data_IF_001733984674
#
_entry.id   IF_001733984674
#
_cell.length_a   1.000
_cell.length_b   1.000
_cell.length_c   1.000
_cell.angle_alpha   90.00
_cell.angle_beta   90.00
_cell.angle_gamma   90.00
#
_symmetry.space_group_name_H-M   'P 1'
#
loop_
_entity.id
_entity.type
_entity.pdbx_description
1 polymer ?
#
# COMPACT_ATOMS: atom_id res chain seq x y z
N UNK A 1 28.08 -6.88 -12.43
CA UNK A 1 28.52 -7.28 -10.91
C UNK A 1 27.75 -8.17 -9.72
N UNK A 2 28.06 -9.03 -9.29
CA UNK A 2 26.90 -10.14 -9.06
C UNK A 2 26.63 -9.01 -7.81
N UNK A 3 25.08 -9.26 -7.73
CA UNK A 3 24.68 -9.16 -5.94
C UNK A 3 25.78 -9.65 -5.24
N UNK A 4 25.89 -9.19 -4.08
CA UNK A 4 26.59 -10.23 -2.47
C UNK A 4 25.05 -9.98 -1.86
N UNK A 5 24.51 -11.41 -2.21
CA UNK A 5 23.67 -11.85 -1.17
C UNK A 5 23.47 -11.97 0.25
N UNK A 6 23.70 -10.91 0.77
CA UNK A 6 23.77 -10.40 2.67
C UNK A 6 22.63 -12.01 3.34
N UNK A 7 22.81 -12.72 3.26
CA UNK A 7 21.81 -13.75 3.96
C UNK A 7 21.30 -13.19 5.75
N UNK A 8 20.53 -12.56 5.53
CA UNK A 8 19.69 -11.97 7.00
C UNK A 8 18.94 -13.23 7.48
N UNK A 9 19.50 -13.66 8.66
CA UNK A 9 18.53 -14.27 9.38
C UNK A 9 17.57 -13.66 10.42
N UNK A 10 16.44 -13.54 9.57
CA UNK A 10 15.31 -13.20 10.52
C UNK A 10 15.05 -13.90 11.66
N UNK A 11 15.61 -13.86 12.82
CA UNK A 11 15.26 -14.40 14.13
C UNK A 11 13.78 -14.16 14.16
N UNK A 12 12.55 -14.93 13.63
CA UNK A 12 11.69 -14.91 13.94
C UNK A 12 11.45 -15.48 15.56
N UNK A 13 11.58 -14.26 16.72
CA UNK A 13 11.08 -14.46 17.95
C UNK A 13 9.60 -15.19 17.78
N UNK A 14 9.20 -16.30 17.83
CA UNK A 14 8.40 -16.96 18.40
C UNK A 14 7.75 -16.77 19.80
N UNK A 15 6.73 -15.70 19.93
CA UNK A 15 6.26 -15.39 21.25
C UNK A 15 4.93 -16.70 21.36
N UNK A 16 6.03 -17.55 22.53
CA UNK A 16 4.97 -18.50 22.94
C UNK A 16 4.29 -17.22 24.29
N UNK A 17 2.82 -17.37 23.88
CA UNK A 17 1.81 -16.77 24.68
C UNK A 17 2.06 -18.46 25.64
N UNK A 18 2.26 -18.21 26.96
CA UNK A 18 2.62 -18.76 28.10
C UNK A 18 1.15 -18.44 28.78
N UNK A 19 -0.06 -19.49 29.11
CA UNK A 19 -0.74 -19.59 29.97
C UNK A 19 -0.05 -19.42 31.40
N UNK A 20 -0.36 -18.83 32.33
CA UNK A 20 -0.30 -18.85 33.50
C UNK A 20 -1.16 -18.21 34.15
N UNK A 21 -1.86 -19.15 34.44
CA UNK A 21 -3.21 -19.37 36.17
C UNK A 21 -2.43 -19.11 36.91
N UNK A 22 -2.45 -18.10 37.65
CA UNK A 22 -1.78 -18.02 39.01
C UNK A 22 -3.72 -17.38 39.62
N UNK A 23 -3.81 -18.11 40.58
CA UNK A 23 -5.32 -17.30 41.45
C UNK A 23 -4.70 -16.90 42.66
N UNK A 24 -5.33 -15.77 43.10
CA UNK A 24 -5.39 -15.84 44.21
C UNK A 24 -4.81 -14.22 44.91
N UNK A 25 -5.49 -13.75 45.64
CA UNK A 25 -5.44 -12.84 46.61
C UNK A 25 -5.66 -10.81 46.82
N UNK A 26 -7.10 -10.72 46.85
CA UNK A 26 -7.50 -9.41 47.50
C UNK A 26 -6.23 -8.54 48.00
N UNK A 27 -6.51 -7.42 47.95
CA UNK A 27 -6.12 -6.18 48.46
C UNK A 27 -6.23 -4.51 48.52
N UNK A 28 -7.27 -4.17 49.45
CA UNK A 28 -8.01 -3.22 50.01
C UNK A 28 -7.03 -1.85 49.54
N UNK A 29 -7.47 -1.01 48.92
CA UNK A 29 -7.17 1.00 49.80
C UNK A 29 -6.37 1.16 49.35
N UNK A 30 -6.17 2.90 48.96
CA UNK A 30 -5.73 3.75 49.15
C UNK A 30 -5.37 5.01 48.29
N UNK A 31 -6.09 5.27 47.75
CA UNK A 31 -6.07 7.35 47.27
C UNK A 31 -5.50 7.83 48.63
N UNK A 32 -4.37 8.63 48.79
CA UNK A 32 -4.82 10.25 47.70
C UNK A 32 -2.96 10.60 47.40
N UNK A 33 -3.52 12.10 46.39
CA UNK A 33 -3.35 13.10 46.92
C UNK A 33 -2.02 14.04 45.78
N UNK A 34 -1.78 14.41 44.65
CA UNK A 34 -1.68 15.83 43.93
C UNK A 34 0.44 16.10 44.36
N UNK A 35 1.01 16.07 43.54
CA UNK A 35 1.76 17.06 43.57
C UNK A 35 3.27 17.23 42.63
N UNK A 36 3.62 18.31 41.84
CA UNK A 36 5.26 18.98 41.28
C UNK A 36 5.32 18.72 40.08
N UNK A 37 5.36 20.15 39.84
CA UNK A 37 6.02 20.77 38.44
C UNK A 37 7.09 21.50 38.78
N UNK A 38 8.09 22.76 38.60
CA UNK A 38 9.18 22.11 37.47
C UNK A 38 10.61 22.21 37.93
N UNK A 39 11.47 21.86 36.84
CA UNK A 39 12.72 22.45 36.56
C UNK A 39 13.57 21.84 35.76
N UNK A 40 14.17 21.74 34.80
CA UNK A 40 15.11 22.92 34.15
C UNK A 40 16.37 22.32 34.04
N UNK A 41 16.88 22.31 33.32
CA UNK A 41 18.47 21.96 32.86
C UNK A 41 18.93 21.32 31.81
N UNK A 42 19.14 22.85 31.28
CA UNK A 42 20.31 22.52 29.82
C UNK A 42 21.64 22.39 30.23
N UNK A 43 22.46 21.82 29.31
CA UNK A 43 23.82 22.73 29.45
C UNK A 43 24.36 22.67 27.65
N UNK A 44 24.65 24.19 27.49
CA UNK A 44 25.84 24.50 26.07
C UNK A 44 27.32 23.70 27.04
N UNK A 45 28.08 23.48 26.23
CA UNK A 45 29.38 22.94 25.87
C UNK A 45 30.37 22.50 24.62
N UNK A 46 30.72 24.08 24.41
CA UNK A 46 31.56 24.49 22.70
C UNK A 46 32.54 23.17 23.07
N UNK A 47 33.23 22.96 21.72
CA UNK A 47 34.83 23.03 21.24
C UNK A 47 35.51 21.94 21.18
N UNK A 48 36.71 22.35 20.48
CA UNK A 48 36.94 21.48 19.12
C UNK A 48 38.85 20.76 18.94
N UNK A 49 38.39 20.19 18.42
CA UNK A 49 40.04 19.53 18.27
C UNK A 49 39.70 18.52 16.44
N UNK A 50 40.59 18.34 15.67
CA UNK A 50 41.96 18.70 14.73
C UNK A 50 42.66 17.66 14.75
N UNK A 51 42.87 17.86 13.28
CA UNK A 51 44.07 17.27 12.75
C UNK A 51 43.70 15.53 12.32
N UNK A 52 44.29 15.09 11.34
CA UNK A 52 45.31 15.26 10.15
C UNK A 52 45.10 14.66 9.39
N UNK A 53 45.91 14.71 8.15
CA UNK A 53 45.63 14.75 7.05
C UNK A 53 46.61 12.77 6.12
N UNK A 54 46.74 11.96 5.75
CA UNK A 54 46.81 11.13 4.96
C UNK A 54 46.33 10.85 3.53
N UNK A 55 46.39 10.41 1.99
CA UNK A 55 48.11 9.98 1.92
C UNK A 55 47.57 9.03 0.59
N UNK A 56 48.39 9.37 -0.88
CA UNK A 56 47.69 8.61 -2.06
C UNK A 56 47.51 7.94 -2.74
N UNK A 57 46.84 7.50 -3.35
CA UNK A 57 47.26 6.62 -4.38
C UNK A 57 47.04 6.55 -5.74
N UNK A 58 47.75 6.90 -6.33
CA UNK A 58 47.87 7.19 -8.15
C UNK A 58 47.35 5.58 -8.42
N UNK A 59 46.16 5.41 -9.49
CA UNK A 59 46.20 4.56 -10.66
C UNK A 59 45.74 4.92 -11.91
N UNK A 60 46.44 4.53 -12.85
CA UNK A 60 46.21 5.18 -14.47
C UNK A 60 45.56 4.53 -14.85
N UNK A 61 44.50 5.55 -15.71
CA UNK A 61 43.58 4.61 -16.43
C UNK A 61 44.31 4.50 -17.52
N UNK A 62 44.36 2.76 -17.92
CA UNK A 62 44.47 1.90 -19.17
C UNK A 62 43.30 2.14 -20.27
N UNK A 63 43.83 2.90 -21.10
CA UNK A 63 42.88 3.28 -22.41
C UNK A 63 42.60 2.38 -23.13
N UNK A 64 40.95 1.78 -23.34
CA UNK A 64 40.69 1.09 -24.11
C UNK A 64 39.40 1.58 -24.77
N UNK A 65 40.08 1.95 -26.15
CA UNK A 65 39.14 2.18 -27.16
C UNK A 65 38.24 1.57 -27.86
N UNK A 66 37.13 1.35 -27.16
CA UNK A 66 36.13 0.44 -27.79
C UNK A 66 35.47 1.02 -28.10
N UNK A 67 35.08 0.94 -29.62
CA UNK A 67 33.57 1.37 -30.59
C UNK A 67 32.89 1.72 -30.38
N UNK A 68 32.24 3.35 -30.04
CA UNK A 68 31.03 3.55 -29.94
C UNK A 68 29.69 3.50 -31.39
N UNK A 69 29.41 1.95 -31.22
CA UNK A 69 28.36 1.84 -31.97
C UNK A 69 26.91 2.41 -32.15
N UNK A 70 26.89 3.38 -32.26
CA UNK A 70 25.82 4.53 -32.15
C UNK A 70 24.41 3.63 -32.92
N UNK A 71 24.09 2.54 -32.27
CA UNK A 71 22.55 2.90 -32.41
C UNK A 71 21.42 3.53 -31.66
N UNK A 72 20.96 4.87 -32.67
CA UNK A 72 19.90 5.47 -32.11
C UNK A 72 18.23 4.91 -32.55
N UNK A 73 18.29 4.08 -32.39
CA UNK A 73 17.19 3.29 -32.17
C UNK A 73 16.14 3.20 -30.79
N UNK A 74 15.65 4.35 -30.95
CA UNK A 74 15.43 5.35 -29.38
C UNK A 74 13.56 4.66 -29.78
N UNK A 75 13.21 3.99 -29.26
CA UNK A 75 11.84 4.05 -29.46
C UNK A 75 11.07 5.26 -29.71
N UNK A 76 10.14 4.83 -30.46
CA UNK A 76 9.38 6.31 -30.82
C UNK A 76 8.34 7.11 -29.70
N UNK A 77 8.44 8.41 -29.46
CA UNK A 77 7.86 9.65 -28.55
C UNK A 77 6.34 8.50 -28.35
N UNK A 78 6.05 8.42 -27.15
CA UNK A 78 4.78 8.50 -26.87
C UNK A 78 4.04 9.14 -26.74
N UNK A 79 3.09 9.18 -27.90
CA UNK A 79 2.26 10.79 -28.20
C UNK A 79 0.97 10.68 -26.79
N UNK A 80 0.69 11.61 -26.06
CA UNK A 80 -0.41 11.65 -24.75
C UNK A 80 -1.86 11.56 -25.87
N UNK A 81 -2.85 11.09 -25.35
CA UNK A 81 -3.92 11.23 -25.55
C UNK A 81 -5.03 12.28 -24.51
N UNK A 82 -5.25 13.21 -25.58
CA UNK A 82 -5.62 14.49 -24.76
C UNK A 82 -7.27 13.94 -23.94
N UNK A 83 -7.53 14.49 -22.45
CA UNK A 83 -7.94 13.95 -21.50
C UNK A 83 -9.12 14.59 -22.03
N UNK A 84 -10.20 13.71 -22.30
CA UNK A 84 -11.82 14.36 -22.13
C UNK A 84 -11.95 14.50 -20.59
N UNK A 85 -11.61 15.21 -19.62
CA UNK A 85 -12.19 15.08 -18.48
C UNK A 85 -10.62 15.46 -17.67
N UNK A 86 -10.30 14.92 -16.86
CA UNK A 86 -9.52 14.74 -15.60
C UNK A 86 -8.36 13.63 -15.70
N UNK A 87 -7.21 13.00 -16.01
CA UNK A 87 -6.62 12.35 -15.61
C UNK A 87 -5.49 12.13 -14.73
N UNK A 88 -6.37 11.33 -13.53
CA UNK A 88 -4.94 11.42 -12.37
C UNK A 88 -3.94 10.15 -12.15
N UNK A 89 -2.93 10.34 -11.76
CA UNK A 89 -2.07 9.02 -11.55
C UNK A 89 -1.84 9.42 -9.87
N UNK A 90 -1.25 8.01 -9.34
CA UNK A 90 -1.21 8.28 -7.78
C UNK A 90 0.14 8.39 -7.54
N UNK A 91 0.23 9.44 -6.75
CA UNK A 91 1.43 9.99 -6.51
C UNK A 91 1.73 9.31 -5.55
N UNK A 92 1.44 9.10 -4.13
CA UNK A 92 2.11 9.03 -2.90
C UNK A 92 1.13 7.98 -2.26
N UNK A 93 1.65 6.80 -1.63
CA UNK A 93 1.05 4.99 -0.83
C UNK A 93 0.50 5.63 0.68
N UNK A 94 -0.53 5.40 1.35
CA UNK A 94 -0.50 5.16 2.77
C UNK A 94 -1.38 3.84 3.05
N UNK A 95 -0.43 2.81 3.40
CA UNK A 95 -1.16 1.70 3.69
C UNK A 95 -1.60 1.07 5.09
N UNK A 96 -0.79 2.52 5.88
CA UNK A 96 -1.58 2.16 7.32
C UNK A 96 0.25 2.18 8.43
N UNK A 97 1.15 2.40 7.88
CA UNK A 97 2.26 2.99 8.85
C UNK A 97 2.69 4.19 8.75
N UNK A 98 2.12 5.26 7.38
CA UNK A 98 2.00 6.24 7.89
C UNK A 98 0.97 7.73 7.78
N UNK A 99 0.94 8.43 8.27
CA UNK A 99 -0.53 9.28 8.09
C UNK A 99 -0.25 10.14 6.60
N UNK A 100 -1.52 10.64 6.05
CA UNK A 100 -1.44 11.64 5.27
C UNK A 100 -0.16 12.53 5.08
N UNK A 101 0.01 12.78 6.72
CA UNK A 101 1.01 13.78 6.79
C UNK A 101 2.47 13.21 6.58
N UNK A 102 2.59 12.13 5.82
CA UNK A 102 3.84 11.64 5.72
C UNK A 102 4.66 10.92 6.93
N UNK A 103 4.13 11.57 8.06
CA UNK A 103 4.96 10.95 9.40
C UNK A 103 4.12 9.38 9.87
N UNK A 104 5.28 8.49 10.16
CA UNK A 104 5.13 7.22 10.47
C UNK A 104 4.37 7.27 12.18
N UNK A 105 3.60 6.10 12.19
CA UNK A 105 2.25 6.32 13.16
C UNK A 105 1.95 4.96 13.24
N UNK A 106 1.90 3.73 14.47
CA UNK A 106 1.37 2.81 14.59
C UNK A 106 0.26 2.87 14.94
N UNK A 107 -0.44 3.86 14.55
CA UNK A 107 -2.09 3.77 14.83
C UNK A 107 -2.58 4.46 13.22
N UNK A 108 -1.78 4.84 12.24
CA UNK A 108 -2.29 5.40 11.02
C UNK A 108 -3.11 4.71 10.37
N UNK A 109 -3.33 3.51 10.19
CA UNK A 109 -4.29 2.54 9.93
C UNK A 109 -5.55 3.07 10.41
N UNK A 110 -5.77 3.40 11.58
CA UNK A 110 -7.01 3.74 12.06
C UNK A 110 -7.92 4.40 11.33
N UNK A 111 -7.29 5.40 10.52
CA UNK A 111 -8.02 6.71 9.44
C UNK A 111 -8.22 6.18 8.01
N UNK A 112 -6.98 4.98 7.59
CA UNK A 112 -7.75 4.63 6.48
C UNK A 112 -8.52 3.85 6.53
N UNK A 113 -9.80 3.88 5.37
CA UNK A 113 -11.21 2.99 5.48
C UNK A 113 -12.64 3.06 5.25
N UNK A 114 -13.22 2.44 5.55
CA UNK A 114 -14.37 2.65 5.44
C UNK A 114 -15.32 1.62 6.81
N UNK A 115 -16.11 1.67 7.67
CA UNK A 115 -17.00 0.70 8.16
C UNK A 115 -17.69 0.27 7.02
N UNK A 116 -17.12 -0.80 6.60
CA UNK A 116 -17.50 -2.17 5.70
C UNK A 116 -18.83 -2.86 5.93
N UNK A 117 -18.58 -2.98 7.42
CA UNK A 117 -19.94 -4.32 8.31
C UNK A 117 -20.50 -3.58 8.74
N UNK A 118 -20.74 -2.31 9.36
CA UNK A 118 -21.35 -1.78 9.59
C UNK A 118 -21.39 -1.55 10.90
N UNK A 119 -20.51 -2.59 11.83
CA UNK A 119 -20.19 -2.46 13.37
C UNK A 119 -19.17 -1.25 13.55
N UNK A 120 -19.04 -1.35 14.92
CA UNK A 120 -18.21 -0.30 15.35
C UNK A 120 -17.63 -1.20 17.06
N UNK A 121 -16.52 -1.93 16.81
CA UNK A 121 -16.06 -2.76 17.74
C UNK A 121 -15.29 -2.13 18.67
N UNK A 122 -15.69 -2.20 20.08
CA UNK A 122 -15.02 -1.84 21.28
C UNK A 122 -14.38 -3.30 22.12
N UNK A 123 -15.38 -3.76 22.58
CA UNK A 123 -15.10 -4.96 23.65
C UNK A 123 -16.20 -6.04 23.23
N UNK A 124 -17.13 -5.79 22.18
CA UNK A 124 -18.18 -6.81 22.19
C UNK A 124 -18.00 -7.27 20.74
N UNK A 125 -17.71 -8.72 20.39
CA UNK A 125 -17.35 -9.35 19.08
C UNK A 125 -18.78 -10.81 18.89
N UNK A 126 -19.61 -10.07 19.80
CA UNK A 126 -20.89 -11.29 19.23
C UNK A 126 -21.17 -11.30 17.67
N UNK A 127 -21.37 -10.05 16.99
CA UNK A 127 -21.97 -9.76 16.00
C UNK A 127 -21.18 -10.51 15.00
N UNK A 128 -19.46 -10.83 15.08
CA UNK A 128 -18.66 -10.75 14.05
C UNK A 128 -18.43 -12.34 13.78
N UNK A 129 -17.75 -12.62 12.74
CA UNK A 129 -17.42 -13.89 12.63
C UNK A 129 -16.28 -14.71 13.23
N UNK A 130 -16.52 -15.82 13.18
CA UNK A 130 -15.24 -16.53 14.02
C UNK A 130 -13.86 -15.85 13.29
N UNK A 131 -12.86 -15.99 14.52
CA UNK A 131 -11.47 -16.00 14.22
C UNK A 131 -11.19 -16.63 13.59
N UNK A 132 -10.37 -16.33 12.35
CA UNK A 132 -9.69 -17.81 11.91
C UNK A 132 -8.23 -18.35 12.50
N UNK A 133 -8.01 -19.71 12.64
CA UNK A 133 -7.04 -20.26 12.99
C UNK A 133 -6.84 -19.89 14.79
N UNK A 134 -7.28 -19.79 15.21
CA UNK A 134 -8.25 -19.98 16.67
C UNK A 134 -7.35 -18.64 16.91
N UNK A 135 -7.13 -17.31 16.49
CA UNK A 135 -6.81 -15.71 16.52
C UNK A 135 -7.96 -15.33 18.10
N UNK A 136 -7.18 -14.83 18.78
CA UNK A 136 -8.61 -14.17 19.67
C UNK A 136 -9.34 -13.20 19.25
N UNK A 137 -10.12 -12.72 19.67
CA UNK A 137 -11.00 -11.77 19.26
C UNK A 137 -10.57 -10.68 19.16
N UNK A 138 -9.63 -10.03 20.46
CA UNK A 138 -9.38 -8.89 20.09
C UNK A 138 -7.91 -8.48 19.46
N UNK A 139 -7.25 -9.53 19.08
CA UNK A 139 -6.46 -9.13 18.03
C UNK A 139 -6.82 -9.32 16.19
N UNK A 140 -8.06 -9.45 16.06
CA UNK A 140 -8.84 -9.96 14.65
C UNK A 140 -9.35 -8.48 14.80
N UNK A 141 -10.35 -8.27 15.46
CA UNK A 141 -11.42 -7.10 15.66
C UNK A 141 -11.63 -5.77 15.90
N UNK A 142 -10.51 -5.55 16.48
CA UNK A 142 -11.02 -3.95 17.05
C UNK A 142 -10.70 -3.65 15.67
N UNK A 143 -11.09 -2.70 15.37
CA UNK A 143 -11.28 -1.24 14.63
C UNK A 143 -10.69 -0.04 14.79
N UNK A 144 -10.48 0.37 13.81
CA UNK A 144 -10.09 2.32 13.75
C UNK A 144 -11.13 3.24 14.45
N UNK A 145 -10.52 4.52 13.84
CA UNK A 145 -11.50 5.39 14.30
C UNK A 145 -13.23 5.13 13.72
N UNK A 146 -14.41 5.48 14.88
CA UNK A 146 -15.14 5.24 14.12
C UNK A 146 -15.68 4.29 13.13
N UNK A 147 -15.46 3.30 13.76
CA UNK A 147 -15.81 1.72 13.05
C UNK A 147 -14.90 1.15 12.23
N UNK A 148 -14.05 2.15 11.56
CA UNK A 148 -12.97 1.87 10.28
C UNK A 148 -12.57 0.74 10.14
N UNK A 149 -12.87 -0.52 9.19
CA UNK A 149 -12.54 -1.70 9.20
C UNK A 149 -10.77 -1.09 8.31
N UNK A 150 -9.38 -1.68 8.80
CA UNK A 150 -8.04 -2.19 8.42
C UNK A 150 -7.40 -2.48 8.68
N UNK A 151 -7.72 -4.25 9.00
CA UNK A 151 -7.04 -5.46 9.78
C UNK A 151 -5.36 -5.30 8.65
N UNK A 152 -6.15 -4.77 7.27
CA UNK A 152 -4.93 -4.62 6.54
C UNK A 152 -3.47 -3.86 6.98
N UNK A 153 -3.48 -2.46 7.17
CA UNK A 153 -2.85 -1.45 7.80
C UNK A 153 -2.51 -1.69 9.48
N UNK A 154 -2.99 -2.58 9.98
CA UNK A 154 -3.13 -2.85 11.43
C UNK A 154 -1.95 -4.45 11.62
N UNK A 155 -2.61 -5.35 10.92
CA UNK A 155 -2.26 -7.20 11.30
C UNK A 155 -0.65 -7.00 10.26
N UNK A 156 -1.05 -6.84 8.95
CA UNK A 156 -0.52 -7.35 7.96
C UNK A 156 0.60 -6.48 7.58
N UNK A 157 0.71 -5.09 7.49
CA UNK A 157 1.71 -3.81 6.94
C UNK A 157 2.93 -4.77 8.35
N UNK A 158 2.71 -4.45 9.33
CA UNK A 158 3.64 -4.96 10.81
C UNK A 158 4.73 -6.20 9.95
N UNK A 159 4.18 -6.50 9.29
CA UNK A 159 4.91 -8.24 8.80
C UNK A 159 5.92 -8.10 7.81
N UNK A 160 5.09 -6.94 6.58
CA UNK A 160 5.60 -6.66 5.51
C UNK A 160 6.71 -5.59 5.86
N UNK A 161 6.69 -4.36 6.84
CA UNK A 161 7.89 -3.96 7.25
C UNK A 161 8.55 -4.69 7.99
N UNK A 162 8.51 -5.73 8.34
CA UNK A 162 9.65 -6.85 9.21
C UNK A 162 10.15 -7.48 8.18
N UNK A 163 9.50 -8.20 7.42
CA UNK A 163 10.26 -8.46 5.85
C UNK A 163 11.21 -7.75 5.25
N UNK A 164 10.55 -6.41 4.58
CA UNK A 164 11.32 -6.04 3.24
C UNK A 164 12.29 -5.02 4.37
N UNK A 165 12.24 -4.44 5.67
CA UNK A 165 13.12 -3.97 6.48
C UNK A 165 12.88 -1.87 5.64
N UNK A 166 11.68 -1.38 6.16
CA UNK A 166 11.62 -0.45 5.59
C UNK A 166 9.73 -0.09 5.98
N UNK A 167 9.80 1.27 5.37
CA UNK A 167 8.30 1.68 5.23
C UNK A 167 7.60 1.77 4.22
N UNK A 168 6.72 0.14 4.31
CA UNK A 168 6.24 0.31 2.28
C UNK A 168 5.16 1.32 2.05
N UNK A 169 4.86 1.95 2.88
CA UNK A 169 4.34 3.55 2.43
C UNK A 169 5.26 4.17 1.19
N UNK A 170 6.32 4.18 2.30
CA UNK A 170 7.80 4.98 1.17
C UNK A 170 8.10 4.27 0.17
N UNK A 171 8.24 3.20 0.24
CA UNK A 171 9.03 2.11 -0.74
C UNK A 171 8.05 2.51 -1.87
N UNK A 172 6.79 2.73 -1.89
CA UNK A 172 5.98 2.45 -2.96
C UNK A 172 5.62 4.02 -3.18
N UNK A 173 6.01 4.50 -2.71
CA UNK A 173 5.92 6.28 -3.51
C UNK A 173 7.47 6.45 -3.91
N UNK A 174 8.48 6.26 -3.25
CA UNK A 174 9.86 6.16 -4.06
C UNK A 174 9.55 5.55 -5.53
N UNK A 175 9.02 4.49 -5.44
CA UNK A 175 8.97 3.87 -6.73
C UNK A 175 8.25 4.99 -7.83
N UNK A 176 6.88 5.15 -7.73
CA UNK A 176 6.17 6.02 -8.24
C UNK A 176 7.01 7.31 -8.83
N UNK A 177 7.72 8.01 -7.57
CA UNK A 177 8.95 9.22 -7.98
C UNK A 177 10.08 8.61 -8.74
N UNK A 178 10.09 7.54 -9.17
CA UNK A 178 11.27 6.76 -10.07
C UNK A 178 10.47 6.51 -11.39
N UNK A 179 9.45 6.89 -11.87
CA UNK A 179 8.78 6.37 -12.87
C UNK A 179 8.14 4.96 -13.15
N UNK A 180 8.37 4.41 -12.03
CA UNK A 180 7.55 2.77 -12.11
C UNK A 180 5.81 2.94 -12.13
N UNK A 181 5.21 2.06 -12.38
CA UNK A 181 4.31 1.55 -12.79
C UNK A 181 3.13 2.03 -11.80
N UNK A 182 2.03 2.84 -11.54
CA UNK A 182 0.83 3.61 -10.91
C UNK A 182 -0.37 3.28 -11.03
N UNK A 183 -1.48 3.67 -10.45
CA UNK A 183 -2.63 3.33 -10.86
C UNK A 183 -3.17 4.76 -11.28
N UNK A 184 -3.84 4.79 -12.49
CA UNK A 184 -4.69 5.94 -13.36
C UNK A 184 -6.37 5.87 -13.33
N UNK A 185 -6.87 7.03 -12.58
CA UNK A 185 -7.89 7.37 -12.84
C UNK A 185 -8.37 8.79 -13.57
N UNK A 186 -9.19 7.76 -15.25
CA UNK A 186 -9.73 8.99 -16.05
C UNK A 186 -11.40 9.50 -15.61
N UNK A 187 -11.31 9.97 -15.19
CA UNK A 187 -12.32 11.08 -14.73
C UNK A 187 -13.04 11.54 -15.81
N UNK A 188 -13.71 10.73 -16.47
CA UNK A 188 -14.40 11.62 -17.93
C UNK A 188 -15.66 12.21 -18.04
N UNK A 189 -15.41 13.42 -18.47
CA UNK A 189 -15.86 14.78 -18.73
C UNK A 189 -16.72 15.53 -17.07
N UNK A 190 -15.16 14.70 -16.74
CA UNK A 190 -15.37 16.27 -15.38
C UNK A 190 -15.01 17.43 -15.65
N UNK A 191 -15.92 18.35 -15.28
CA UNK A 191 -15.77 19.65 -15.45
C UNK A 191 -17.02 21.19 -14.51
N UNK A 192 -17.19 20.28 -13.82
CA UNK A 192 -18.09 20.66 -12.63
C UNK A 192 -16.98 20.39 -11.22
N UNK A 193 -17.95 20.59 -10.04
CA UNK A 193 -17.11 20.95 -8.81
C UNK A 193 -18.54 19.74 -8.09
N UNK A 194 -19.53 19.76 -8.95
CA UNK A 194 -20.90 19.22 -8.62
C UNK A 194 -21.43 18.26 -9.55
N UNK A 195 -21.09 17.18 -10.21
CA UNK A 195 -21.21 16.16 -11.05
C UNK A 195 -21.88 14.85 -10.96
N UNK A 196 -22.51 14.71 -11.06
CA UNK A 196 -23.17 13.05 -11.15
C UNK A 196 -23.85 13.04 -12.43
N UNK A 197 -24.01 11.59 -13.33
CA UNK A 197 -22.88 10.66 -13.32
C UNK A 197 -21.39 11.47 -13.82
N UNK A 198 -20.45 10.93 -12.81
CA UNK A 198 -18.81 10.96 -13.65
C UNK A 198 -18.61 9.14 -13.93
N UNK A 199 -18.24 9.38 -15.22
CA UNK A 199 -17.70 7.73 -15.63
C UNK A 199 -16.80 7.90 -15.27
N UNK A 200 -16.13 7.41 -14.02
CA UNK A 200 -14.48 6.77 -13.93
C UNK A 200 -14.03 5.73 -14.50
N UNK A 201 -12.91 5.72 -15.08
CA UNK A 201 -12.29 3.99 -15.26
C UNK A 201 -10.74 4.22 -14.96
N UNK A 202 -10.49 3.37 -14.30
CA UNK A 202 -9.77 2.77 -13.90
C UNK A 202 -8.55 1.81 -14.22
N UNK A 203 -7.14 2.62 -14.67
CA UNK A 203 -5.76 1.72 -15.34
C UNK A 203 -4.85 1.30 -14.72
N UNK A 204 -4.32 0.52 -14.77
CA UNK A 204 -2.79 -0.23 -14.57
C UNK A 204 -1.72 1.26 -15.57
N UNK A 205 -0.93 2.02 -14.81
CA UNK A 205 0.25 2.44 -15.97
C UNK A 205 1.09 2.12 -15.52
N UNK A 206 2.02 1.52 -17.08
CA UNK A 206 2.85 1.27 -16.73
C UNK A 206 4.39 2.04 -16.70
N UNK A 207 5.52 1.81 -16.63
CA UNK A 207 7.07 2.32 -16.61
C UNK A 207 6.96 3.44 -17.09
N UNK A 208 7.58 4.79 -16.69
CA UNK A 208 7.85 5.76 -17.78
C UNK A 208 9.58 5.83 -17.93
N UNK A 209 10.27 6.18 -18.92
CA UNK A 209 11.40 6.24 -19.80
C UNK A 209 12.33 7.28 -18.67
N UNK A 210 11.54 8.07 -17.36
CA UNK A 210 12.27 9.42 -16.49
C UNK A 210 11.08 9.49 -15.40
N UNK A 211 11.35 9.95 -14.25
CA UNK A 211 11.03 10.58 -13.01
C UNK A 211 9.61 11.46 -13.69
N UNK A 212 9.04 10.88 -13.50
CA UNK A 212 7.65 11.74 -13.96
C UNK A 212 7.64 13.62 -13.01
N UNK A 213 7.10 14.47 -13.80
CA UNK A 213 6.78 16.15 -13.46
C UNK A 213 5.67 15.78 -12.92
N UNK A 214 4.79 14.77 -12.81
CA UNK A 214 3.31 15.54 -12.38
C UNK A 214 2.79 16.58 -12.57
N UNK A 215 2.77 17.22 -13.86
CA UNK A 215 1.91 18.28 -14.14
C UNK A 215 1.06 18.59 -15.41
N UNK A 216 0.77 17.03 -15.61
CA UNK A 216 -0.66 17.33 -16.54
C UNK A 216 0.69 16.56 -17.76
N UNK A 217 1.34 16.85 -18.11
CA UNK A 217 1.90 16.42 -19.45
C UNK A 217 2.62 15.03 -19.30
N UNK A 218 3.01 14.32 -18.31
CA UNK A 218 3.62 13.01 -18.35
C UNK A 218 2.26 11.91 -19.29
N UNK A 219 3.01 11.23 -20.18
CA UNK A 219 1.90 10.30 -21.14
C UNK A 219 2.14 9.11 -20.29
N UNK A 220 1.44 8.77 -19.52
CA UNK A 220 1.51 7.47 -18.90
C UNK A 220 1.22 6.05 -19.46
N UNK A 221 1.60 5.52 -19.94
CA UNK A 221 1.42 4.32 -21.04
C UNK A 221 0.48 3.37 -19.83
N UNK A 222 -0.64 3.08 -20.75
CA UNK A 222 -1.67 1.58 -19.80
C UNK A 222 -1.51 0.32 -20.22
N UNK A 223 -1.03 -0.01 -19.01
CA UNK A 223 -0.58 -1.44 -18.80
C UNK A 223 -2.47 -2.16 -19.09
N UNK A 224 -1.34 -3.22 -20.82
CA UNK A 224 -2.42 -4.01 -21.41
C UNK A 224 -3.46 -4.97 -20.46
N UNK A 225 -3.24 -5.57 -19.18
CA UNK A 225 -3.80 -6.44 -18.05
C UNK A 225 -4.55 -5.10 -17.26
N UNK A 226 -4.92 -3.74 -17.52
CA UNK A 226 -5.54 -3.25 -17.02
C UNK A 226 -7.15 -3.14 -18.34
N UNK A 227 -6.89 -3.74 -19.53
CA UNK A 227 -7.95 -3.54 -20.35
C UNK A 227 -8.54 -4.70 -20.60
N UNK A 228 -10.12 -5.11 -21.07
CA UNK A 228 -10.56 -5.80 -21.41
C UNK A 228 -10.43 -6.41 -22.83
N UNK A 229 -9.90 -5.04 -23.59
CA UNK A 229 -9.00 -5.48 -25.14
C UNK A 229 -7.87 -4.74 -24.55
N UNK A 230 -6.46 -5.34 -25.00
CA UNK A 230 -5.55 -5.86 -25.07
C UNK A 230 -4.56 -4.60 -25.67
N UNK A 231 -5.71 -4.09 -26.49
CA UNK A 231 -5.17 -3.16 -28.01
C UNK A 231 -5.98 -1.60 -27.81
N UNK A 232 -6.72 -1.44 -26.77
CA UNK A 232 -7.77 -0.45 -27.44
C UNK A 232 -7.68 0.20 -25.97
N UNK A 233 -7.35 1.26 -25.46
CA UNK A 233 -7.05 1.98 -24.61
C UNK A 233 -8.55 2.44 -23.74
N UNK A 234 -9.58 2.48 -24.47
CA UNK A 234 -10.79 2.82 -24.31
C UNK A 234 -11.78 1.92 -23.42
N UNK A 235 -11.24 0.33 -23.30
CA UNK A 235 -11.57 -0.21 -22.68
C UNK A 235 -11.42 -1.01 -21.28
N UNK A 236 -11.24 -0.11 -20.40
CA UNK A 236 -10.65 -0.28 -19.18
C UNK A 236 -11.60 -1.62 -18.39
N UNK A 237 -10.83 -2.86 -17.93
CA UNK A 237 -11.36 -3.38 -16.95
C UNK A 237 -12.11 -3.03 -16.14
N UNK A 238 -11.65 -2.01 -15.60
CA UNK A 238 -12.72 -1.80 -14.10
C UNK A 238 -13.04 -0.47 -14.55
N UNK A 239 -14.42 -0.23 -14.31
CA UNK A 239 -15.46 0.82 -14.73
C UNK A 239 -16.08 1.52 -13.54
N UNK A 240 -16.30 2.68 -13.03
CA UNK A 240 -17.28 3.01 -11.96
C UNK A 240 -18.85 3.95 -12.77
N UNK A 241 -19.48 3.14 -13.56
CA UNK A 241 -20.37 4.12 -14.67
C UNK A 241 -21.17 4.94 -13.59
N UNK A 242 -21.44 5.17 -12.02
CA UNK A 242 -22.47 5.93 -11.37
C UNK A 242 -21.26 6.60 -10.33
N UNK A 243 -20.00 7.07 -10.47
CA UNK A 243 -19.64 7.75 -9.88
C UNK A 243 -19.78 8.78 -9.47
N UNK A 244 -19.83 10.02 -8.91
CA UNK A 244 -20.06 11.19 -8.27
C UNK A 244 -18.72 12.38 -7.70
N UNK A 245 -18.95 13.62 -7.76
CA UNK A 245 -18.33 14.42 -7.04
C UNK A 245 -19.19 15.68 -7.04
N UNK A 246 -19.24 15.80 -5.61
CA UNK A 246 -20.22 16.87 -4.70
C UNK A 246 -19.46 17.54 -3.89
N UNK A 247 -19.09 18.74 -4.21
CA UNK A 247 -18.10 19.85 -3.23
C UNK A 247 -16.99 18.98 -3.18
N UNK A 248 -16.48 18.81 -4.45
CA UNK A 248 -15.20 18.06 -5.11
C UNK A 248 -14.90 17.06 -4.34
N UNK A 249 -15.89 16.48 -3.16
CA UNK A 249 -15.73 15.08 -2.78
C UNK A 249 -16.05 14.01 -3.88
N UNK A 250 -15.21 13.35 -4.40
CA UNK A 250 -15.33 12.15 -5.17
C UNK A 250 -15.88 10.83 -4.69
N UNK A 251 -16.76 10.02 -5.18
CA UNK A 251 -16.95 8.80 -4.52
C UNK A 251 -17.46 7.98 -5.52
N UNK A 252 -16.55 6.26 -6.08
CA UNK A 252 -16.66 5.78 -7.29
C UNK A 252 -18.53 5.33 -7.71
N UNK A 253 -18.72 5.25 -6.14
CA UNK A 253 -20.63 5.11 -6.34
C UNK A 253 -20.42 3.26 -5.91
N UNK A 254 -20.93 2.20 -6.79
CA UNK A 254 -20.96 1.12 -6.12
C UNK A 254 -19.81 0.47 -5.97
N UNK A 255 -19.72 -0.81 -4.96
CA UNK A 255 -18.41 -1.06 -5.67
C UNK A 255 -18.02 -2.23 -6.29
N UNK A 256 -16.72 -2.71 -6.62
CA UNK A 256 -16.42 -3.39 -7.46
C UNK A 256 -15.08 -3.76 -7.57
N UNK A 257 -14.33 -4.85 -8.01
CA UNK A 257 -13.40 -5.34 -7.67
C UNK A 257 -12.13 -4.75 -8.57
N UNK A 258 -10.87 -4.05 -7.94
CA UNK A 258 -9.31 -3.15 -8.08
C UNK A 258 -8.60 -3.74 -7.79
N UNK A 259 -8.03 -4.01 -9.04
CA UNK A 259 -6.13 -4.73 -8.39
C UNK A 259 -5.26 -3.28 -8.25
N UNK A 260 -4.67 -3.45 -6.77
CA UNK A 260 -3.52 -2.13 -6.49
C UNK A 260 -2.30 -2.84 -6.83
N UNK A 261 -1.26 -2.71 -7.21
CA UNK A 261 -0.21 -3.14 -6.92
C UNK A 261 1.06 -2.07 -6.77
N UNK A 262 1.81 -2.51 -5.25
CA UNK A 262 2.92 -2.11 -4.85
C UNK A 262 3.82 -1.97 -4.54
N UNK A 263 4.81 -1.24 -5.05
CA UNK A 263 6.56 -1.78 -4.90
C UNK A 263 6.76 -1.68 -3.45
N UNK A 264 7.06 -2.79 -3.02
CA UNK A 264 7.73 -2.80 -1.21
C UNK A 264 8.81 -3.42 -1.38
N UNK A 265 10.08 -2.72 -1.18
CA UNK A 265 11.47 -3.35 -0.84
C UNK A 265 11.74 -4.13 -1.99
N UNK A 266 11.17 -3.11 -3.50
CA UNK A 266 11.89 -3.69 -5.13
C UNK A 266 10.93 -5.19 -5.41
N UNK A 267 10.13 -5.06 -4.66
CA UNK A 267 8.89 -6.36 -5.12
C UNK A 267 7.60 -5.93 -5.22
N UNK A 268 6.74 -6.39 -5.97
CA UNK A 268 5.17 -6.13 -6.69
C UNK A 268 4.34 -6.71 -5.72
N UNK A 269 4.03 -6.07 -4.60
CA UNK A 269 2.65 -6.65 -4.11
C UNK A 269 1.50 -6.52 -4.73
N UNK A 270 0.65 -7.65 -5.37
CA UNK A 270 -0.41 -7.67 -5.89
C UNK A 270 -1.43 -7.45 -5.10
N UNK A 271 -2.97 -6.81 -5.24
CA UNK A 271 -3.66 -6.76 -3.89
C UNK A 271 -4.96 -6.77 -4.88
N UNK A 272 -5.62 -7.93 -5.01
CA UNK A 272 -7.60 -7.75 -5.52
C UNK A 272 -8.10 -7.08 -4.11
N UNK A 273 -8.41 -6.04 -4.34
CA UNK A 273 -9.25 -5.44 -3.37
C UNK A 273 -10.65 -5.48 -3.75
N UNK A 274 -11.30 -6.75 -3.34
CA UNK A 274 -12.61 -7.03 -3.70
C UNK A 274 -14.16 -5.66 -2.92
N UNK A 275 -15.15 -5.80 -3.70
CA UNK A 275 -15.94 -4.70 -3.06
C UNK A 275 -15.52 -3.34 -2.85
N UNK A 276 -13.99 -2.89 -3.74
CA UNK A 276 -13.64 -1.92 -3.68
C UNK A 276 -14.70 -0.45 -3.76
N UNK A 277 -14.56 0.24 -3.00
CA UNK A 277 -14.91 1.89 -2.91
C UNK A 277 -13.86 3.04 -2.54
N UNK A 278 -13.52 3.76 -3.91
CA UNK A 278 -12.56 4.98 -4.01
C UNK A 278 -13.79 6.15 -3.46
N UNK A 279 -12.61 6.80 -3.22
CA UNK A 279 -13.03 8.28 -2.47
C UNK A 279 -12.00 8.91 -2.31
N UNK A 280 -12.00 10.49 -3.10
CA UNK A 280 -10.73 11.17 -2.96
C UNK A 280 -11.40 12.98 -2.82
N UNK A 281 -10.85 13.44 -2.47
CA UNK A 281 -11.07 15.05 -2.63
C UNK A 281 -10.11 15.64 -3.26
N UNK A 282 -10.83 16.47 -4.60
CA UNK A 282 -10.72 16.93 -5.68
C UNK A 282 -10.14 18.33 -5.36
N UNK A 283 -8.65 18.59 -6.35
CA UNK A 283 -8.58 20.05 -5.85
C UNK A 283 -9.39 21.18 -6.88
N UNK A 284 -9.52 22.54 -6.18
CA UNK A 284 -10.27 23.36 -7.10
C UNK A 284 -10.02 23.19 -8.55
N UNK A 285 -9.33 23.03 -9.17
CA UNK A 285 -9.41 22.86 -10.70
C UNK A 285 -9.19 21.65 -11.16
N UNK A 286 -9.28 20.38 -10.66
CA UNK A 286 -9.17 18.55 -10.40
C UNK A 286 -8.08 18.07 -10.99
N UNK A 287 -7.12 18.72 -10.72
CA UNK A 287 -5.64 18.39 -11.52
C UNK A 287 -5.36 17.54 -10.35
N UNK A 288 -5.74 17.61 -9.18
CA UNK A 288 -4.97 16.71 -8.35
C UNK A 288 -6.19 16.21 -7.43
N UNK A 289 -5.36 15.33 -6.15
CA UNK A 289 -6.55 14.71 -5.68
C UNK A 289 -5.99 14.49 -3.87
N UNK A 290 -6.45 14.71 -3.02
CA UNK A 290 -6.35 14.78 -1.53
C UNK A 290 -7.02 13.85 -0.85
N UNK A 291 -6.24 12.79 0.33
CA UNK A 291 -6.86 12.18 0.75
C UNK A 291 -8.03 10.88 0.24
N UNK A 292 -7.13 10.66 -0.57
CA UNK A 292 -7.79 9.56 -1.77
C UNK A 292 -7.84 8.52 -0.23
N UNK A 293 -8.99 7.18 -0.90
CA UNK A 293 -8.65 6.36 -0.13
C UNK A 293 -9.08 5.12 -1.01
N UNK A 294 -8.87 4.03 -1.49
CA UNK A 294 -9.63 2.63 -1.59
C UNK A 294 -9.62 1.68 -0.34
N UNK A 295 -10.85 1.65 -0.38
CA UNK A 295 -11.24 0.61 0.78
C UNK A 295 -12.41 -0.38 0.58
N UNK A 296 -12.06 -1.98 1.18
CA UNK A 296 -12.49 -3.30 0.59
C UNK A 296 -12.18 -4.38 1.09
N UNK A 297 -12.17 -5.77 0.77
CA UNK A 297 -11.95 -6.62 1.43
C UNK A 297 -10.55 -7.54 0.47
N UNK A 298 -9.57 -7.57 1.10
CA UNK A 298 -8.86 -8.62 0.35
C UNK A 298 -9.29 -10.51 0.98
N UNK A 299 -9.36 -11.12 0.00
CA UNK A 299 -9.60 -12.48 0.04
C UNK A 299 -8.48 -13.41 0.56
N UNK A 300 -8.76 -13.74 1.89
CA UNK A 300 -7.74 -14.27 2.52
C UNK A 300 -6.85 -14.96 1.94
N UNK A 301 -7.07 -16.35 1.32
CA UNK A 301 -6.11 -17.22 0.67
C UNK A 301 -6.02 -16.96 -0.85
N UNK A 302 -6.32 -16.35 -1.34
CA UNK A 302 -5.84 -15.06 -2.34
C UNK A 302 -4.82 -14.63 -2.22
N UNK A 303 -4.75 -13.81 -0.75
CA UNK A 303 -3.76 -12.83 -1.09
C UNK A 303 -2.37 -13.73 -0.28
N UNK A 304 -2.78 -14.93 0.65
CA UNK A 304 -1.97 -15.95 1.09
C UNK A 304 -1.02 -16.14 -0.11
N UNK A 305 -1.51 -16.59 -1.05
CA UNK A 305 -0.75 -16.81 -2.49
C UNK A 305 0.07 -15.71 -3.28
N UNK A 306 -0.58 -14.69 -2.93
CA UNK A 306 0.25 -13.39 -3.43
C UNK A 306 1.50 -13.48 -2.37
N UNK A 307 1.22 -13.49 -1.61
CA UNK A 307 2.60 -13.62 0.04
C UNK A 307 3.27 -14.38 -0.42
N UNK A 308 2.74 -15.39 -0.61
CA UNK A 308 3.85 -17.08 -0.82
C UNK A 308 4.73 -16.53 -2.15
N UNK A 309 4.51 -16.38 -3.34
CA UNK A 309 4.94 -15.81 -4.49
C UNK A 309 6.33 -14.59 -4.22
N UNK A 310 5.39 -13.44 -3.52
CA UNK A 310 6.27 -12.50 -2.99
C UNK A 310 7.56 -13.42 -2.37
N UNK A 311 7.02 -13.89 -1.11
CA UNK A 311 8.62 -14.56 -0.15
C UNK A 311 9.47 -15.60 -1.24
N UNK A 312 8.66 -16.22 -1.97
CA UNK A 312 9.64 -17.30 -2.51
C UNK A 312 10.55 -16.16 -3.92
N UNK A 313 10.23 -15.00 -4.67
CA UNK A 313 10.77 -14.25 -5.02
C UNK A 313 12.27 -13.22 -3.97
N UNK A 314 11.86 -12.96 -2.72
CA UNK A 314 12.74 -12.83 -1.55
C UNK A 314 13.68 -13.68 -1.63
N UNK A 315 13.36 -14.96 -1.00
CA UNK A 315 14.37 -15.68 -0.61
C UNK A 315 13.67 -17.57 -1.34
N UNK A 316 13.94 -18.11 -2.45
CA UNK A 316 13.36 -19.17 -2.73
C UNK A 316 12.99 -20.40 -1.59
N UNK A 317 14.12 -19.96 -0.27
CA UNK A 317 13.89 -21.09 0.67
C UNK A 317 12.26 -21.11 1.45
N UNK A 318 11.81 -19.56 1.33
CA UNK A 318 10.12 -19.04 2.10
C UNK A 318 9.45 -19.66 0.86
N UNK A 319 9.51 -20.02 -0.36
CA UNK A 319 8.55 -21.16 -0.54
C UNK A 319 7.87 -22.20 0.04
N UNK A 320 8.69 -22.88 0.96
CA UNK A 320 8.02 -23.94 1.27
C UNK A 320 8.93 -24.26 2.93
N UNK A 321 7.85 -24.86 4.06
CA UNK A 321 8.13 -25.15 5.59
C UNK A 321 7.76 -24.42 6.50
N UNK A 322 8.65 -24.75 7.48
CA UNK A 322 7.87 -24.17 8.92
C UNK A 322 7.50 -22.47 8.60
N UNK A 323 8.42 -21.56 8.47
CA UNK A 323 8.18 -20.33 8.02
C UNK A 323 7.48 -19.88 7.50
N UNK A 324 7.73 -20.23 6.00
CA UNK A 324 6.51 -19.59 5.30
C UNK A 324 4.79 -20.31 5.97
N UNK A 325 4.67 -21.22 6.94
CA UNK A 325 3.34 -21.45 7.12
C UNK A 325 3.15 -20.48 8.10
N UNK A 326 4.28 -19.80 9.08
CA UNK A 326 3.86 -19.31 10.28
C UNK A 326 3.75 -18.06 9.87
N UNK A 327 4.19 -17.10 8.62
CA UNK A 327 3.50 -16.38 8.22
C UNK A 327 2.79 -16.33 7.57
N UNK A 328 2.10 -17.30 6.73
CA UNK A 328 0.57 -17.57 6.46
C UNK A 328 -0.39 -17.69 7.46
N UNK A 329 -0.19 -18.45 8.35
CA UNK A 329 -0.96 -18.75 9.61
C UNK A 329 -1.71 -17.32 10.32
N UNK A 330 -0.35 -16.31 10.36
CA UNK A 330 -0.38 -14.93 10.69
C UNK A 330 -0.96 -14.04 9.63
N UNK A 331 -1.18 -14.52 8.56
CA UNK A 331 -2.25 -13.54 7.57
C UNK A 331 -3.71 -14.51 7.75
N UNK A 332 -3.47 -15.61 8.38
CA UNK A 332 -5.22 -16.23 8.35
C UNK A 332 -5.47 -15.11 9.65
N UNK A 333 -5.14 -15.50 10.50
CA UNK A 333 -5.37 -15.07 12.07
C UNK A 333 -5.63 -13.47 11.82
N UNK A 334 -5.30 -12.43 11.02
CA UNK A 334 -5.39 -11.46 10.53
C UNK A 334 -7.00 -10.82 9.97
N UNK A 335 -7.79 -12.45 9.49
CA UNK A 335 -8.84 -12.26 9.07
C UNK A 335 -10.42 -11.17 9.89
N UNK A 336 -10.56 -10.91 9.38
CA UNK A 336 -11.47 -9.81 10.60
C UNK A 336 -12.74 -9.87 10.14
N UNK A 337 -13.43 -10.06 8.44
CA UNK A 337 -14.67 -10.01 7.84
C UNK A 337 -14.82 -11.28 7.30
N UNK A 338 -15.76 -11.56 6.29
CA UNK A 338 -16.06 -12.34 5.27
C UNK A 338 -15.67 -11.83 4.14
N UNK A 339 -15.16 -12.77 3.52
CA UNK A 339 -14.68 -12.03 2.07
C UNK A 339 -15.92 -11.00 1.50
N UNK A 340 -16.87 -11.47 1.47
CA UNK A 340 -18.43 -10.70 0.86
C UNK A 340 -18.20 -9.11 1.76
N UNK A 341 -17.76 -8.96 2.83
CA UNK A 341 -17.28 -7.65 3.38
C UNK A 341 -18.68 -7.98 4.21
N UNK A 342 -19.37 -8.76 4.82
CA UNK A 342 -20.21 -9.39 5.59
C UNK A 342 -19.91 -9.38 7.28
N UNK A 343 -20.83 -10.04 8.25
CA UNK A 343 -20.38 -10.51 8.97
C UNK A 343 -21.50 -11.37 9.68
N UNK A 344 -21.00 -12.73 10.11
CA UNK A 344 -21.83 -13.80 10.17
C UNK A 344 -21.54 -14.60 11.58
N UNK A 345 -22.07 -14.44 12.82
CA UNK A 345 -20.92 -15.24 14.18
C UNK A 345 -21.82 -16.68 13.43
N UNK A 346 -20.64 -17.37 13.77
CA UNK A 346 -20.23 -18.77 13.70
C UNK A 346 -19.87 -19.60 12.38
N UNK A 347 -19.28 -18.47 11.18
CA UNK A 347 -18.67 -18.51 10.41
C UNK A 347 -17.55 -17.97 10.26
N UNK A 348 -16.46 -18.82 10.04
CA UNK A 348 -14.84 -18.40 10.17
C UNK A 348 -15.02 -17.15 9.09
N UNK A 349 -14.00 -15.92 9.63
CA UNK A 349 -13.65 -15.03 8.96
C UNK A 349 -12.47 -15.40 8.07
N UNK A 350 -13.17 -14.63 6.74
CA UNK A 350 -12.38 -15.16 5.18
C UNK A 350 -11.59 -14.25 4.69
N UNK A 351 -12.18 -13.25 4.83
CA UNK A 351 -12.06 -12.08 4.39
C UNK A 351 -10.53 -10.91 5.85
N UNK A 352 -10.01 -9.79 4.94
CA UNK A 352 -9.10 -9.07 5.84
C UNK A 352 -9.54 -7.84 5.00
N UNK A 353 -9.99 -6.67 6.12
CA UNK A 353 -10.64 -5.35 5.81
C UNK A 353 -9.25 -4.96 5.45
N UNK A 354 -8.83 -4.00 4.31
CA UNK A 354 -8.46 -3.37 4.07
C UNK A 354 -8.75 -1.76 3.32
N UNK A 355 -7.93 -1.05 4.08
CA UNK A 355 -8.18 0.55 3.83
C UNK A 355 -6.19 1.42 2.94
N UNK A 356 -6.60 1.58 1.81
CA UNK A 356 -4.86 2.06 1.72
C UNK A 356 -5.25 3.85 0.99
N UNK A 357 -4.84 4.73 1.60
CA UNK A 357 -4.44 5.97 1.37
C UNK A 357 -3.76 6.24 0.04
N UNK A 358 -4.20 7.29 -0.59
CA UNK A 358 -3.40 8.48 -1.65
C UNK A 358 -3.79 9.47 -1.88
N UNK A 359 -2.24 10.18 -2.20
CA UNK A 359 -2.65 11.53 -2.92
C UNK A 359 -2.52 10.91 -4.69
N UNK A 360 -2.76 12.06 -5.43
CA UNK A 360 -3.00 12.06 -6.94
C UNK A 360 -2.82 13.19 -7.57
N UNK A 361 -2.23 13.35 -8.87
CA UNK A 361 -1.91 14.49 -9.58
C UNK A 361 -2.35 14.28 -11.23
N UNK A 362 -2.33 15.36 -11.58
CA UNK A 362 -2.91 15.47 -13.17
C UNK A 362 -2.00 14.70 -14.01
N UNK A 363 -2.18 13.86 -14.90
CA UNK A 363 -1.42 13.30 -15.98
C UNK A 363 -2.13 13.34 -17.69
N UNK A 364 -1.35 12.96 -18.47
CA UNK A 364 -2.24 12.33 -19.39
C UNK A 364 -2.25 10.97 -19.80
N UNK A 365 -3.11 10.05 -20.44
CA UNK A 365 -2.71 9.05 -20.90
C UNK A 365 -2.08 8.69 -22.10
N UNK A 366 -1.00 7.50 -21.86
CA UNK A 366 -0.26 7.28 -23.17
C UNK A 366 -1.08 6.28 -24.14
N UNK A 367 -0.65 5.75 -25.02
CA UNK A 367 -1.11 4.49 -25.48
C UNK A 367 -0.78 3.36 -24.85
N UNK A 368 -1.44 2.38 -24.97
CA UNK A 368 -1.30 1.16 -24.57
C UNK A 368 0.74 0.96 -24.36
N UNK A 369 0.96 0.00 -23.45
CA UNK A 369 2.17 0.18 -22.86
C UNK A 369 2.60 -1.18 -23.40
N UNK A 370 4.25 -1.99 -22.87
CA UNK A 370 3.98 -3.48 -23.21
C UNK A 370 3.75 -4.39 -22.19
N UNK A 371 3.18 -5.57 -22.48
CA UNK A 371 2.83 -6.45 -21.55
C UNK A 371 4.23 -7.11 -21.11
N UNK A 372 4.24 -6.74 -19.58
CA UNK A 372 5.79 -7.70 -19.53
C UNK A 372 5.13 -8.61 -18.51
N UNK A 373 5.50 -9.34 -18.74
CA UNK A 373 4.77 -10.92 -17.86
C UNK A 373 5.51 -10.98 -16.74
N UNK A 374 4.77 -10.93 -15.43
CA UNK A 374 5.29 -11.37 -14.20
C UNK A 374 6.11 -12.67 -13.96
N UNK A 375 7.19 -12.85 -13.64
CA UNK A 375 8.25 -13.79 -13.56
C UNK A 375 7.59 -14.38 -12.42
N UNK A 376 7.10 -15.71 -12.55
CA UNK A 376 6.63 -17.34 -11.67
C UNK A 376 7.92 -17.50 -11.02
N UNK A 377 7.72 -17.30 -9.33
CA UNK A 377 9.25 -17.43 -8.34
C UNK A 377 8.74 -18.23 -7.57
N UNK A 378 7.90 -18.68 -7.81
CA UNK A 378 7.33 -19.92 -6.65
C UNK A 378 7.28 -21.58 -7.95
N UNK A 379 8.09 -22.65 -8.08
CA UNK A 379 7.72 -23.60 -9.25
C UNK A 379 7.07 -24.43 -8.86
#
# INVERSE_FOLDING_TARGET
MKPTSLLIFAMLTAAACGDDSSTGGGGSGGTPATGGSPNGGAPEGAGPQGGDPHGGNGGAPIGGEGGAGGGEGGAPPIECIEPDGAVLAVREWFVGDTSFAGAESPTAWRTFGRNIDGLTTTNDFSGHCAPNTGAAPNNAFPDGDDGIDNAFGRSIIPIVKTAFQGSPSQSATDSIEAGEGTLLFDLVALSLPDQSPVVTRLYGGGSLPAPPALDGTDCWPVTPASLTNPADITTAAVTFPESSVVANLFTSGDPVDVDVVLSVGGYNLALTVHQAVVTMVLDDDHLGATQGMISGVLDTEEFIATIHDLLGAVDPSLCEGAASQGIENQIRQASDILADGTQAPNVTCSGISVGIGFTAESVSLGGVGLDLPLADTCP
#
